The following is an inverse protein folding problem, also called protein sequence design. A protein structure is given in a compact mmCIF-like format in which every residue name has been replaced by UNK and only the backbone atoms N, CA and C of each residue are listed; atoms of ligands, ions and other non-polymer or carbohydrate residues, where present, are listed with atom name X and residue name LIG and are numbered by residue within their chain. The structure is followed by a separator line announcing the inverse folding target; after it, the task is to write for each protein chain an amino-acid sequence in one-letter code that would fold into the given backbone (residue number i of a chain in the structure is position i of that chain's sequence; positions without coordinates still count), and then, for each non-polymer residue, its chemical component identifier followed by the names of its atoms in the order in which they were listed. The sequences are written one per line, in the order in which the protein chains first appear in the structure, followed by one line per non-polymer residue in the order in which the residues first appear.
data_IF_024869060629
#
_entry.id   IF_024869060629
#
_cell.length_a   1.000
_cell.length_b   1.000
_cell.length_c   1.000
_cell.angle_alpha   90.00
_cell.angle_beta   90.00
_cell.angle_gamma   90.00
#
_symmetry.space_group_name_H-M   'P 1'
#
loop_
_entity.id
_entity.type
_entity.pdbx_description
1 polymer ?
#
# COMPACT_ATOMS: atom_id res chain seq x y z
N UNK A 1 45.79 -7.41 -46.76
CA UNK A 1 44.30 -7.92 -46.72
C UNK A 1 43.59 -6.54 -45.61
N UNK A 2 43.12 -5.69 -46.34
CA UNK A 2 42.06 -4.56 -45.31
C UNK A 2 40.81 -5.16 -45.13
N UNK A 3 40.48 -5.45 -43.73
CA UNK A 3 39.02 -5.73 -43.38
C UNK A 3 37.98 -4.37 -43.12
N UNK A 4 37.11 -4.02 -44.10
CA UNK A 4 36.31 -2.99 -43.94
C UNK A 4 35.38 -3.39 -42.94
N UNK A 5 34.92 -2.54 -41.61
CA UNK A 5 34.04 -2.82 -40.72
C UNK A 5 33.44 -2.19 -41.16
N UNK A 6 32.06 -2.80 -41.59
CA UNK A 6 30.38 -1.64 -41.42
C UNK A 6 30.31 -1.45 -40.58
N UNK A 7 30.03 -0.59 -39.58
CA UNK A 7 28.93 -0.58 -38.52
C UNK A 7 27.87 0.28 -38.94
N UNK A 8 26.69 -0.47 -38.51
CA UNK A 8 25.19 0.27 -39.14
C UNK A 8 24.63 0.56 -37.53
N UNK A 9 24.72 2.05 -37.88
CA UNK A 9 24.28 3.17 -37.10
C UNK A 9 22.68 2.83 -37.36
N UNK A 10 21.82 2.31 -36.48
CA UNK A 10 19.99 2.76 -36.59
C UNK A 10 20.27 3.69 -35.54
N UNK A 11 19.64 5.04 -36.56
CA UNK A 11 19.24 6.01 -35.94
C UNK A 11 17.68 5.89 -35.85
N UNK A 12 17.21 5.68 -34.69
CA UNK A 12 15.92 5.82 -34.34
C UNK A 12 15.74 6.91 -34.42
N UNK A 13 15.12 7.46 -36.20
CA UNK A 13 14.41 8.76 -36.17
C UNK A 13 12.90 9.10 -35.12
N UNK A 14 13.46 9.98 -34.07
CA UNK A 14 12.20 10.40 -33.32
C UNK A 14 11.77 11.77 -34.25
N UNK A 15 10.93 11.60 -35.11
CA UNK A 15 10.50 12.54 -35.98
C UNK A 15 9.17 12.91 -35.89
N UNK A 16 8.68 12.75 -34.57
CA UNK A 16 7.49 13.15 -34.33
C UNK A 16 7.45 13.87 -32.35
N UNK A 17 7.76 15.41 -33.00
CA UNK A 17 7.69 16.22 -31.84
C UNK A 17 6.38 17.16 -31.95
N UNK A 18 4.96 16.14 -31.85
CA UNK A 18 3.95 17.07 -32.06
C UNK A 18 3.57 17.85 -30.76
N UNK A 19 3.54 19.27 -30.69
CA UNK A 19 3.27 20.06 -29.34
C UNK A 19 1.27 19.45 -29.51
N UNK A 20 1.46 19.27 -28.16
CA UNK A 20 -0.19 18.88 -27.54
C UNK A 20 -0.44 19.59 -26.84
N UNK A 21 -1.72 20.43 -26.94
CA UNK A 21 -2.50 20.77 -25.54
C UNK A 21 -2.84 19.89 -24.16
N UNK A 22 -2.39 18.82 -24.57
CA UNK A 22 -2.15 17.86 -23.37
C UNK A 22 -0.66 18.45 -22.82
N UNK A 23 0.23 19.29 -23.16
CA UNK A 23 1.75 19.54 -22.49
C UNK A 23 1.51 20.80 -21.84
N UNK A 24 0.71 21.14 -21.85
CA UNK A 24 0.32 23.25 -21.03
C UNK A 24 -0.66 22.34 -20.10
N UNK A 25 -0.66 20.98 -19.36
CA UNK A 25 -1.36 21.08 -17.98
C UNK A 25 -0.30 20.39 -17.41
N UNK A 26 -0.60 20.10 -16.04
CA UNK A 26 0.73 19.98 -15.14
C UNK A 26 0.63 18.49 -15.34
N UNK A 27 1.54 17.50 -15.40
CA UNK A 27 2.12 16.10 -15.81
C UNK A 27 1.55 15.58 -14.72
N UNK A 28 2.14 15.69 -13.26
CA UNK A 28 2.01 14.74 -12.06
C UNK A 28 0.45 14.89 -11.21
N UNK A 29 -0.13 14.28 -11.33
CA UNK A 29 -1.30 13.86 -10.61
C UNK A 29 -0.41 14.25 -8.99
N UNK A 30 -1.17 15.21 -7.69
CA UNK A 30 -0.84 14.81 -6.43
C UNK A 30 -0.86 13.49 -5.96
N UNK A 31 -0.30 12.53 -5.40
CA UNK A 31 -0.20 11.73 -4.88
C UNK A 31 -1.38 11.69 -3.83
N UNK A 32 -2.36 10.86 -4.47
CA UNK A 32 -3.82 10.47 -3.39
C UNK A 32 -4.14 9.34 -2.35
N UNK A 33 -4.83 9.40 -1.45
CA UNK A 33 -4.74 8.79 -0.31
C UNK A 33 -5.50 7.59 -0.64
N UNK A 34 -5.33 6.40 -0.56
CA UNK A 34 -6.30 5.24 0.07
C UNK A 34 -7.70 5.79 0.70
N UNK A 35 -8.45 4.19 0.95
CA UNK A 35 -9.70 3.69 1.72
C UNK A 35 -8.47 3.68 3.38
N UNK A 36 -8.03 3.43 3.53
CA UNK A 36 -7.29 3.99 4.59
C UNK A 36 -6.32 5.16 4.78
N UNK A 37 -6.32 6.06 4.16
CA UNK A 37 -5.43 7.15 4.41
C UNK A 37 -4.29 7.53 3.86
N UNK A 38 -3.49 6.79 3.96
CA UNK A 38 -2.12 6.74 3.34
C UNK A 38 -2.24 6.64 2.21
N UNK A 39 -0.85 7.44 1.63
CA UNK A 39 -0.89 7.53 -0.23
C UNK A 39 -0.84 6.10 -0.64
N UNK A 40 -1.45 6.25 -1.27
CA UNK A 40 -1.39 4.37 -2.07
C UNK A 40 -2.60 4.71 -3.27
N UNK A 41 -2.93 3.36 -3.77
CA UNK A 41 -4.01 3.55 -4.83
C UNK A 41 -5.34 3.11 -3.94
N UNK A 42 -6.08 2.47 -4.00
CA UNK A 42 -7.74 2.18 -3.77
C UNK A 42 -7.01 1.42 -2.15
N UNK A 43 -6.97 0.49 -2.17
CA UNK A 43 -6.43 -0.71 -1.18
C UNK A 43 -4.87 -0.70 -1.21
N UNK A 44 -4.32 -1.11 -2.12
CA UNK A 44 -3.36 -1.51 -2.00
C UNK A 44 -1.84 -0.34 -1.84
N UNK A 45 -1.13 -0.29 -1.29
CA UNK A 45 0.01 0.50 -0.94
C UNK A 45 0.96 0.42 -2.60
N UNK A 46 1.44 1.81 -2.87
CA UNK A 46 2.42 1.92 -3.62
C UNK A 46 4.05 3.23 -3.09
N UNK A 47 4.62 3.10 -4.11
CA UNK A 47 5.86 3.79 -3.75
C UNK A 47 5.99 5.47 -3.54
N UNK A 48 4.49 6.27 -3.73
CA UNK A 48 4.42 7.94 -3.81
C UNK A 48 4.39 8.09 -2.23
N UNK A 49 4.99 9.39 -2.34
CA UNK A 49 4.45 9.85 -0.90
C UNK A 49 4.18 11.53 -1.23
N UNK A 50 3.44 12.09 -0.27
CA UNK A 50 3.56 13.48 -0.50
C UNK A 50 4.47 14.51 -0.14
N UNK A 51 4.48 15.43 -0.53
CA UNK A 51 5.23 16.67 0.17
C UNK A 51 5.70 16.71 1.45
N UNK A 52 7.26 16.99 2.32
CA UNK A 52 7.54 17.04 3.47
C UNK A 52 6.42 18.48 4.07
N UNK A 53 6.53 18.10 5.28
CA UNK A 53 5.36 18.83 5.98
C UNK A 53 3.77 18.89 5.86
N UNK A 54 3.36 17.88 5.29
CA UNK A 54 2.13 17.90 4.61
C UNK A 54 1.03 16.27 5.90
N UNK A 55 0.32 17.24 6.30
CA UNK A 55 -0.43 16.98 7.08
C UNK A 55 -1.98 16.44 6.37
N UNK A 56 -2.98 15.51 6.56
CA UNK A 56 -3.87 15.20 5.98
C UNK A 56 -4.79 14.34 7.03
N UNK A 57 -6.17 14.43 6.85
CA UNK A 57 -7.39 14.18 7.26
C UNK A 57 -8.26 13.37 6.40
N UNK A 58 -8.47 12.54 6.76
CA UNK A 58 -9.40 11.32 5.86
C UNK A 58 -10.44 10.96 6.48
N UNK A 59 -11.35 10.41 6.08
CA UNK A 59 -12.63 9.35 6.19
C UNK A 59 -13.13 8.93 4.90
N UNK A 60 -13.43 7.39 5.20
CA UNK A 60 -13.37 6.58 4.03
C UNK A 60 -14.45 5.59 4.92
N UNK A 61 -15.79 5.54 3.80
CA UNK A 61 -17.00 4.40 4.27
C UNK A 61 -16.94 3.62 3.41
N UNK A 62 -16.92 2.01 3.83
CA UNK A 62 -17.50 1.00 2.66
C UNK A 62 -17.74 -0.21 3.10
N UNK A 63 -19.02 -0.07 3.61
CA UNK A 63 -19.76 -1.30 5.07
C UNK A 63 -18.88 -2.49 4.18
N UNK A 64 -19.10 -3.64 5.56
CA UNK A 64 -18.75 -2.78 6.98
C UNK A 64 -17.82 -2.00 7.42
N UNK A 65 -16.82 -1.32 7.02
CA UNK A 65 -15.25 -1.00 7.00
C UNK A 65 -15.87 0.75 7.40
N UNK A 66 -15.79 1.33 8.53
CA UNK A 66 -15.00 3.01 8.18
C UNK A 66 -13.33 2.97 8.68
N UNK A 67 -13.17 3.87 8.10
CA UNK A 67 -11.69 4.15 8.57
C UNK A 67 -11.81 5.85 8.62
N UNK A 68 -11.16 6.68 9.85
CA UNK A 68 -10.76 7.77 10.34
C UNK A 68 -9.49 7.93 10.08
N UNK A 69 -8.80 8.64 9.42
CA UNK A 69 -7.16 8.58 9.27
C UNK A 69 -6.50 9.97 9.44
N UNK A 70 -5.29 10.34 10.29
CA UNK A 70 -4.42 11.24 10.03
C UNK A 70 -3.44 10.65 9.85
N UNK A 71 -2.73 11.40 8.30
CA UNK A 71 -1.70 10.90 7.99
C UNK A 71 -0.17 12.04 8.05
N UNK A 72 0.90 11.93 8.14
CA UNK A 72 1.93 13.06 8.42
C UNK A 72 2.93 12.60 7.21
N UNK A 73 3.51 13.46 6.69
CA UNK A 73 4.91 13.08 5.81
C UNK A 73 5.83 14.44 6.31
N UNK A 74 6.14 14.24 7.52
CA UNK A 74 7.31 14.74 8.33
C UNK A 74 8.03 14.98 7.57
N UNK A 75 8.61 13.87 6.84
CA UNK A 75 9.85 14.10 5.91
C UNK A 75 9.71 13.53 4.31
N UNK A 76 10.56 13.81 3.12
CA UNK A 76 10.13 13.48 2.04
C UNK A 76 10.30 12.10 2.12
N UNK A 77 11.19 11.07 2.42
CA UNK A 77 11.31 10.06 2.68
C UNK A 77 10.39 9.43 4.09
N UNK A 78 9.31 9.62 4.83
CA UNK A 78 8.30 9.33 5.71
C UNK A 78 7.49 9.26 5.66
N UNK A 79 6.17 8.86 6.00
CA UNK A 79 4.79 8.63 5.98
C UNK A 79 3.99 8.20 7.07
N UNK A 80 3.66 8.68 8.11
CA UNK A 80 3.15 7.82 9.09
C UNK A 80 1.70 8.58 8.98
N UNK A 81 1.04 7.37 9.76
CA UNK A 81 -0.47 7.38 9.38
C UNK A 81 -1.12 6.53 11.20
N UNK A 82 -1.62 7.37 11.70
CA UNK A 82 -2.82 7.06 12.57
C UNK A 82 -4.49 6.77 12.22
N UNK A 83 -5.02 5.74 11.94
CA UNK A 83 -5.75 5.03 11.74
C UNK A 83 -7.08 4.56 12.65
N UNK A 84 -8.55 5.32 12.59
CA UNK A 84 -9.06 4.75 13.29
C UNK A 84 -10.07 3.51 12.92
N UNK A 85 -10.36 2.74 12.84
CA UNK A 85 -11.25 1.51 12.33
C UNK A 85 -12.72 1.66 13.22
N UNK A 86 -13.66 1.54 12.17
CA UNK A 86 -15.11 1.09 13.10
C UNK A 86 -15.66 0.02 12.01
N UNK A 87 -15.42 -1.53 12.24
CA UNK A 87 -16.41 -2.69 11.54
C UNK A 87 -18.01 -2.74 12.13
N UNK A 88 -18.96 -2.73 11.47
CA UNK A 88 -20.20 -1.77 11.49
C UNK A 88 -20.88 -3.39 11.93
N UNK A 89 -20.16 -4.13 11.61
CA UNK A 89 -21.32 -5.86 11.28
C UNK A 89 -20.31 -6.57 12.89
N UNK A 90 -19.83 -6.41 13.51
CA UNK A 90 -18.91 -6.97 14.79
C UNK A 90 -19.37 -6.12 15.60
N UNK A 91 -19.67 -6.83 17.31
CA UNK A 91 -19.79 -5.74 18.39
C UNK A 91 -18.07 -5.96 19.10
N UNK A 92 -18.03 -4.62 19.50
CA UNK A 92 -16.61 -4.20 20.14
C UNK A 92 -16.37 -5.85 21.57
N UNK A 93 -17.44 -6.65 21.73
CA UNK A 93 -16.74 -7.48 22.50
C UNK A 93 -18.28 -8.04 23.41
N UNK A 94 -18.60 -8.49 24.57
CA UNK A 94 -19.81 -9.06 25.15
C UNK A 94 -20.99 -7.59 25.44
N UNK A 95 -21.62 -8.79 24.96
CA UNK A 95 -23.21 -7.39 24.56
C UNK A 95 -23.51 -6.37 26.26
N UNK A 96 -22.92 -6.98 27.74
CA UNK A 96 -23.46 -6.58 28.95
C UNK A 96 -21.94 -5.15 29.18
N UNK A 97 -21.00 -5.51 28.16
CA UNK A 97 -19.70 -4.49 27.92
C UNK A 97 -19.96 -3.72 26.85
N UNK A 98 -20.03 -4.37 25.83
CA UNK A 98 -20.06 -3.42 24.73
C UNK A 98 -21.63 -2.66 24.30
N UNK A 99 -22.71 -3.56 24.72
CA UNK A 99 -23.92 -2.96 24.12
C UNK A 99 -24.27 -3.31 22.70
N UNK A 100 -24.67 -1.91 21.78
CA UNK A 100 -24.42 -1.75 20.52
C UNK A 100 -23.31 -1.37 19.54
N UNK A 101 -22.44 -1.25 20.59
CA UNK A 101 -21.21 -0.77 20.07
C UNK A 101 -20.71 -1.67 18.74
N UNK A 102 -20.15 -1.17 18.04
CA UNK A 102 -19.59 -1.80 16.78
C UNK A 102 -17.90 -1.94 17.46
N UNK A 103 -17.12 -3.06 16.76
CA UNK A 103 -15.87 -3.34 16.58
C UNK A 103 -14.59 -2.15 16.14
N UNK A 104 -14.12 -1.70 17.30
CA UNK A 104 -13.46 -0.55 17.19
C UNK A 104 -11.44 -0.96 17.34
N UNK A 105 -10.62 -0.57 16.30
CA UNK A 105 -9.27 -0.45 15.82
C UNK A 105 -8.39 0.74 16.07
N UNK A 106 -7.25 0.67 16.36
CA UNK A 106 -6.29 2.22 16.20
C UNK A 106 -4.88 0.87 15.81
N UNK A 107 -4.52 1.49 14.04
CA UNK A 107 -3.78 1.31 14.06
C UNK A 107 -2.84 2.38 13.67
N UNK A 108 -1.35 2.65 14.01
CA UNK A 108 -0.19 3.21 13.44
C UNK A 108 0.34 2.42 12.31
N UNK A 109 0.37 3.03 11.34
CA UNK A 109 1.67 2.94 9.98
C UNK A 109 2.81 3.49 10.10
N UNK A 110 4.12 2.81 9.45
CA UNK A 110 4.60 3.65 9.13
C UNK A 110 5.27 3.32 7.09
N UNK A 111 5.35 4.41 6.88
CA UNK A 111 6.27 3.93 5.59
C UNK A 111 6.80 4.58 5.25
N UNK A 112 8.20 4.00 4.71
CA UNK A 112 9.47 4.67 4.28
C UNK A 112 10.06 4.19 2.88
N UNK A 113 10.65 5.31 2.12
CA UNK A 113 10.81 5.55 1.11
C UNK A 113 12.53 4.71 1.36
N UNK A 114 12.82 3.70 0.50
CA UNK A 114 13.88 3.02 0.35
C UNK A 114 15.09 4.08 -0.73
N UNK A 115 14.24 3.96 -1.93
CA UNK A 115 15.11 4.80 -3.03
C UNK A 115 13.50 5.58 -3.63
N UNK A 116 14.23 6.52 -4.21
CA UNK A 116 13.75 7.79 -4.88
C UNK A 116 13.88 7.44 -6.49
N UNK A 117 12.81 7.56 -6.99
CA UNK A 117 12.14 7.52 -8.51
C UNK A 117 13.41 8.40 -9.10
N UNK A 118 14.05 7.58 -10.44
CA UNK A 118 15.18 8.59 -11.46
C UNK A 118 14.35 8.30 -12.18
N UNK A 119 15.24 8.60 -13.81
CA UNK A 119 15.23 8.55 -15.25
C UNK A 119 15.16 6.42 -15.06
N UNK A 120 16.23 5.64 -14.86
CA UNK A 120 16.51 4.65 -14.80
C UNK A 120 15.71 3.36 -13.95
N UNK A 121 15.95 3.90 -12.40
CA UNK A 121 14.79 3.25 -11.46
C UNK A 121 13.89 3.67 -11.28
N UNK A 122 13.07 2.39 -10.65
CA UNK A 122 11.77 3.29 -9.90
C UNK A 122 12.46 3.52 -8.01
N UNK A 123 10.89 4.38 -8.20
CA UNK A 123 10.72 4.44 -6.78
C UNK A 123 10.47 3.19 -5.76
N UNK A 124 11.41 3.20 -5.04
CA UNK A 124 11.24 1.95 -3.98
C UNK A 124 10.80 2.21 -2.10
N UNK A 125 9.63 1.40 -1.95
CA UNK A 125 8.74 1.64 -0.18
C UNK A 125 8.89 0.27 0.13
N UNK A 126 9.54 0.06 1.66
CA UNK A 126 9.07 -0.20 2.67
C UNK A 126 7.58 0.13 3.68
N UNK A 127 6.43 -0.52 4.09
CA UNK A 127 5.37 -0.43 5.08
C UNK A 127 5.37 -0.93 5.54
N UNK A 128 4.84 -0.94 6.83
CA UNK A 128 4.47 -1.70 8.31
C UNK A 128 3.03 -0.95 8.23
N UNK A 129 1.69 -1.69 8.66
CA UNK A 129 0.75 -1.18 8.80
C UNK A 129 0.62 -1.92 10.31
N UNK A 130 -0.28 -0.93 11.16
CA UNK A 130 -0.68 -1.49 12.24
C UNK A 130 0.46 -2.49 13.44
N UNK A 131 1.65 -1.32 13.50
CA UNK A 131 2.66 -1.67 13.67
C UNK A 131 2.59 -1.33 15.51
N UNK A 132 1.58 -1.02 16.56
CA UNK A 132 1.11 -0.84 17.67
C UNK A 132 0.17 -1.12 18.11
N UNK A 133 -0.70 -1.60 17.12
CA UNK A 133 -2.71 -2.26 17.31
C UNK A 133 -2.32 -3.52 17.22
N UNK A 134 -3.96 -3.89 17.50
CA UNK A 134 -4.35 -5.34 17.72
C UNK A 134 -3.92 -6.27 17.18
N UNK A 135 -3.34 -6.23 15.76
CA UNK A 135 -2.96 -6.90 14.74
C UNK A 135 -4.40 -7.39 13.65
N UNK A 136 -5.26 -6.80 13.59
CA UNK A 136 -6.36 -7.11 13.29
C UNK A 136 -6.46 -6.73 11.39
N UNK A 137 -5.05 -5.78 11.53
CA UNK A 137 -4.95 -5.29 10.20
C UNK A 137 -3.26 -4.67 10.11
N UNK A 138 -2.56 -5.95 10.72
CA UNK A 138 -1.17 -5.49 10.60
C UNK A 138 -0.83 -6.09 9.12
N UNK A 139 0.31 -5.36 8.52
CA UNK A 139 0.53 -6.01 7.45
C UNK A 139 1.98 -5.69 7.11
N UNK A 140 2.87 -6.23 6.00
CA UNK A 140 3.69 -5.96 5.97
C UNK A 140 3.86 -5.37 4.40
N UNK A 141 4.64 -4.45 3.39
CA UNK A 141 4.78 -4.70 2.36
C UNK A 141 6.28 -3.57 1.90
N UNK A 142 6.60 -4.50 0.21
CA UNK A 142 7.68 -3.70 -0.45
C UNK A 142 7.11 -3.19 -1.42
N UNK A 143 6.93 -1.94 -1.96
CA UNK A 143 6.20 -1.80 -3.36
C UNK A 143 7.06 -0.75 -3.83
N UNK A 144 7.41 -1.10 -5.20
CA UNK A 144 8.10 -0.09 -6.27
C UNK A 144 6.91 0.93 -7.19
N UNK A 145 7.45 1.68 -7.43
CA UNK A 145 6.40 2.56 -8.61
C UNK A 145 7.38 3.18 -9.36
N UNK A 146 7.04 2.93 -10.95
CA UNK A 146 7.71 4.10 -12.25
C UNK A 146 6.35 4.75 -12.80
N UNK A 147 6.77 5.77 -12.91
CA UNK A 147 6.27 6.66 -13.48
C UNK A 147 6.62 6.88 -15.30
N UNK A 148 5.41 6.45 -16.42
CA UNK A 148 5.44 6.56 -17.65
C UNK A 148 4.97 7.90 -17.99
N UNK A 149 5.36 9.09 -18.30
CA UNK A 149 4.37 10.16 -18.74
C UNK A 149 3.42 10.26 -17.52
N UNK A 150 2.54 10.36 -18.33
CA UNK A 150 0.97 9.99 -17.53
C UNK A 150 0.09 8.82 -16.52
N UNK A 151 0.93 7.72 -16.73
CA UNK A 151 0.86 6.77 -16.33
C UNK A 151 1.83 6.01 -15.64
N UNK A 152 1.13 6.01 -13.84
CA UNK A 152 2.27 5.54 -13.17
C UNK A 152 1.40 3.75 -12.70
N UNK A 153 2.63 3.17 -12.35
CA UNK A 153 2.46 1.51 -12.56
C UNK A 153 3.04 1.63 -11.05
N UNK A 154 2.49 0.20 -10.17
CA UNK A 154 2.96 -0.41 -9.63
C UNK A 154 3.18 -1.66 -9.35
N UNK A 155 4.13 -2.29 -8.25
CA UNK A 155 4.01 -3.87 -8.02
C UNK A 155 4.54 -3.82 -6.75
N UNK A 156 4.07 -4.70 -5.98
CA UNK A 156 4.59 -5.18 -4.96
C UNK A 156 4.40 -6.58 -3.89
N UNK A 157 5.27 -6.67 -3.00
CA UNK A 157 4.80 -7.78 -2.00
C UNK A 157 3.88 -7.54 -0.72
N UNK A 158 3.11 -8.21 -0.74
CA UNK A 158 2.45 -7.56 0.76
C UNK A 158 2.83 -8.96 1.47
N UNK A 159 2.63 -9.10 3.13
CA UNK A 159 2.42 -9.55 4.15
C UNK A 159 1.12 -9.64 5.03
N UNK A 160 1.00 -10.61 5.37
CA UNK A 160 -0.19 -10.21 6.63
C UNK A 160 -1.71 -9.91 5.85
N UNK A 161 -2.18 -8.90 6.04
CA UNK A 161 -3.35 -8.71 5.40
C UNK A 161 -3.88 -8.40 4.19
N UNK A 162 -2.14 -7.97 3.92
CA UNK A 162 -2.10 -7.62 2.14
C UNK A 162 -1.51 -8.95 1.50
N UNK A 163 -1.03 -9.75 2.08
CA UNK A 163 -0.52 -10.93 1.62
C UNK A 163 -1.64 -12.19 1.64
N UNK A 164 -3.09 -11.65 2.14
CA UNK A 164 -3.95 -13.06 2.18
C UNK A 164 -4.57 -14.04 1.46
N UNK A 165 -4.22 -13.39 0.04
CA UNK A 165 -4.16 -14.20 -0.97
C UNK A 165 -3.33 -15.45 -1.44
N UNK A 166 -2.22 -14.98 -1.13
CA UNK A 166 -1.51 -16.51 -0.20
C UNK A 166 -0.49 -16.48 -1.73
N UNK A 167 -0.52 -16.14 -2.57
CA UNK A 167 -0.65 -16.51 -3.86
C UNK A 167 0.79 -16.71 -4.56
N UNK A 168 1.80 -16.30 -3.46
CA UNK A 168 3.20 -16.74 -3.77
C UNK A 168 3.55 -17.11 -2.55
N UNK A 169 5.26 -17.93 -2.31
CA UNK A 169 6.00 -18.47 -1.34
C UNK A 169 6.31 -17.17 -0.72
N UNK A 170 6.61 -17.27 0.16
CA UNK A 170 7.10 -16.18 0.91
C UNK A 170 8.32 -16.03 0.66
N UNK A 171 9.33 -15.06 -0.04
CA UNK A 171 11.00 -15.01 -0.52
C UNK A 171 11.76 -15.01 0.54
N UNK A 172 11.50 -15.06 1.96
CA UNK A 172 12.48 -14.91 3.23
C UNK A 172 12.29 -15.78 3.58
N UNK A 173 11.37 -17.42 3.07
CA UNK A 173 11.34 -18.33 3.86
C UNK A 173 12.77 -18.87 3.37
N UNK A 174 13.54 -18.47 2.26
CA UNK A 174 14.48 -19.32 2.13
C UNK A 174 16.48 -18.70 2.85
N UNK A 175 15.73 -17.30 3.64
CA UNK A 175 16.63 -16.46 4.33
C UNK A 175 16.74 -17.41 5.94
N UNK A 176 15.31 -17.40 6.47
CA UNK A 176 15.74 -17.63 8.06
C UNK A 176 13.77 -19.11 8.12
N UNK A 177 14.15 -19.55 8.56
CA UNK A 177 12.87 -20.31 8.91
C UNK A 177 11.78 -19.44 9.84
N UNK A 178 12.28 -18.44 10.49
CA UNK A 178 11.22 -17.41 11.23
C UNK A 178 10.13 -17.01 10.57
N UNK A 179 10.38 -16.72 9.48
CA UNK A 179 9.41 -16.07 8.02
C UNK A 179 8.58 -17.15 8.04
N UNK A 180 8.45 -18.81 7.97
CA UNK A 180 7.94 -18.94 7.45
C UNK A 180 6.21 -19.25 8.10
N UNK A 181 6.20 -18.59 9.23
CA UNK A 181 4.60 -18.20 10.15
C UNK A 181 4.28 -17.21 10.84
N UNK A 182 3.42 -16.61 11.07
CA UNK A 182 3.37 -15.50 11.90
C UNK A 182 2.73 -16.40 13.40
N UNK A 183 3.60 -15.65 14.35
CA UNK A 183 3.06 -16.38 15.68
C UNK A 183 2.30 -15.71 17.06
N UNK A 184 2.46 -14.85 16.51
CA UNK A 184 1.68 -13.95 17.18
C UNK A 184 0.24 -13.93 16.83
N UNK A 185 -0.50 -13.99 18.41
CA UNK A 185 -2.22 -14.18 18.36
C UNK A 185 -2.23 -12.25 18.09
N UNK A 186 -3.81 -12.12 17.65
CA UNK A 186 -4.81 -11.01 18.24
C UNK A 186 -4.39 -10.41 19.25
N UNK A 187 -4.00 -9.47 19.58
CA UNK A 187 -4.06 -8.48 21.22
C UNK A 187 -4.86 -7.75 21.22
N UNK A 188 -4.54 -7.10 22.36
CA UNK A 188 -5.25 -6.04 22.56
C UNK A 188 -4.76 -4.33 22.07
N UNK A 189 -3.84 -4.63 21.28
CA UNK A 189 -3.20 -3.08 21.36
C UNK A 189 -1.96 -2.97 22.21
N UNK A 190 -1.22 -2.07 21.42
CA UNK A 190 -0.07 -1.52 22.92
C UNK A 190 1.08 -2.18 22.82
N UNK A 191 1.05 -3.62 22.14
CA UNK A 191 2.98 -4.60 21.96
C UNK A 191 3.32 -4.53 20.60
N UNK A 192 4.13 -4.40 20.11
CA UNK A 192 5.22 -4.46 18.84
C UNK A 192 5.14 -5.77 18.93
N UNK A 193 4.87 -6.58 17.11
CA UNK A 193 5.03 -7.82 17.29
C UNK A 193 6.19 -7.95 16.14
N UNK A 194 7.45 -7.57 16.34
CA UNK A 194 8.46 -7.22 15.26
C UNK A 194 9.12 -8.49 15.00
N UNK A 195 8.16 -9.85 15.29
CA UNK A 195 9.23 -11.79 15.20
C UNK A 195 8.59 -11.67 14.17
N UNK A 196 6.74 -11.06 13.58
CA UNK A 196 6.00 -11.66 12.52
C UNK A 196 6.17 -10.91 11.17
N UNK A 197 7.37 -10.03 11.34
CA UNK A 197 7.15 -8.82 10.60
C UNK A 197 7.71 -9.27 8.83
N UNK A 198 7.21 -9.17 7.67
CA UNK A 198 7.58 -9.92 6.50
C UNK A 198 7.31 -11.73 6.80
N UNK A 199 6.58 -12.24 7.99
CA UNK A 199 6.82 -13.60 8.03
C UNK A 199 5.14 -14.20 7.84
N UNK A 200 5.16 -15.18 7.17
CA UNK A 200 3.65 -16.07 7.02
C UNK A 200 3.12 -15.85 5.33
N UNK A 201 2.15 -15.70 4.74
CA UNK A 201 1.42 -16.22 3.52
C UNK A 201 2.02 -14.33 3.07
N UNK A 202 2.37 -14.20 1.71
CA UNK A 202 2.58 -13.38 1.05
C UNK A 202 1.87 -13.31 0.33
N UNK A 203 1.86 -12.42 -0.94
CA UNK A 203 0.95 -12.06 -2.34
C UNK A 203 1.86 -11.21 -2.74
N UNK A 204 1.68 -11.25 -4.20
CA UNK A 204 1.88 -10.16 -5.43
C UNK A 204 0.41 -9.35 -5.65
N UNK A 205 1.12 -7.73 -4.97
CA UNK A 205 -0.05 -6.57 -5.75
C UNK A 205 0.50 -5.87 -6.79
N UNK A 206 -0.43 -5.42 -7.73
CA UNK A 206 0.37 -4.58 -8.46
C UNK A 206 -1.03 -3.20 -9.20
N UNK A 207 -0.52 -2.53 -9.90
CA UNK A 207 -1.62 -1.28 -9.90
C UNK A 207 -1.26 -0.47 -10.99
N UNK A 208 -2.12 0.43 -11.76
CA UNK A 208 -1.68 1.78 -12.42
C UNK A 208 -2.81 2.56 -12.34
N UNK A 209 -2.37 3.72 -12.38
CA UNK A 209 -2.72 5.07 -12.19
C UNK A 209 -2.70 5.65 -13.21
N UNK A 210 -3.81 6.19 -14.37
CA UNK A 210 -3.45 7.13 -15.32
C UNK A 210 -4.24 8.33 -15.12
N UNK A 211 -3.07 9.78 -15.08
CA UNK A 211 -4.02 10.94 -15.04
C UNK A 211 -4.73 11.58 -16.58
N UNK A 212 -5.55 12.24 -16.03
CA UNK A 212 -6.79 13.39 -17.30
C UNK A 212 -6.11 14.35 -16.59
N UNK A 213 -4.76 15.50 -17.03
CA UNK A 213 -4.97 16.58 -16.43
C UNK A 213 -5.69 17.40 -16.58
N UNK A 214 -6.24 17.63 -18.01
CA UNK A 214 -7.57 18.51 -18.79
C UNK A 214 -8.69 18.72 -17.50
N UNK A 215 -8.90 17.49 -17.06
CA UNK A 215 -9.98 17.54 -16.45
C UNK A 215 -10.55 17.05 -14.48
N UNK A 216 -8.21 17.40 -14.31
CA UNK A 216 -8.56 17.24 -12.74
C UNK A 216 -8.65 15.49 -12.15
N UNK A 217 -8.84 14.52 -13.32
CA UNK A 217 -9.34 13.43 -12.83
C UNK A 217 -8.20 12.26 -12.89
N UNK A 218 -8.17 11.06 -12.48
CA UNK A 218 -7.31 10.09 -12.48
C UNK A 218 -8.00 8.68 -12.15
N UNK A 219 -7.48 7.83 -13.15
CA UNK A 219 -8.26 6.46 -13.26
C UNK A 219 -7.37 5.45 -12.47
N UNK A 220 -7.95 4.80 -11.28
CA UNK A 220 -7.26 3.63 -10.90
C UNK A 220 -7.77 2.63 -10.79
N UNK A 221 -6.88 1.35 -11.18
CA UNK A 221 -6.93 -0.28 -10.97
C UNK A 221 -5.70 -0.64 -10.47
N UNK A 222 -6.12 -1.95 -9.68
CA UNK A 222 -5.52 -2.45 -8.50
C UNK A 222 -5.69 -4.09 -8.61
N UNK A 223 -4.96 -4.77 -8.02
CA UNK A 223 -4.89 -6.09 -8.21
C UNK A 223 -4.69 -6.33 -6.55
N UNK A 224 -6.12 -6.30 -5.76
CA UNK A 224 -5.90 -6.24 -4.12
C UNK A 224 -5.49 -8.15 -4.01
N UNK A 225 -4.96 -8.21 -2.91
CA UNK A 225 -4.85 -9.45 -2.47
C UNK A 225 -5.17 -9.48 -1.15
N UNK A 226 -5.54 -8.41 -0.50
CA UNK A 226 -6.08 -8.56 1.34
C UNK A 226 -7.20 -9.72 1.26
N UNK A 227 -8.06 -10.37 0.44
CA UNK A 227 -8.96 -11.38 0.28
C UNK A 227 -10.10 -10.73 1.54
N UNK A 228 -10.69 -9.97 1.19
CA UNK A 228 -12.03 -9.11 2.18
C UNK A 228 -12.80 -10.22 2.49
N UNK A 229 -12.91 -11.44 1.63
CA UNK A 229 -13.98 -12.79 2.40
C UNK A 229 -13.46 -13.59 3.32
N UNK A 230 -12.44 -13.29 3.67
CA UNK A 230 -11.37 -13.97 4.94
C UNK A 230 -11.33 -13.30 6.02
N UNK A 231 -12.12 -12.04 6.26
CA UNK A 231 -11.95 -11.16 7.51
C UNK A 231 -12.78 -11.54 8.10
N UNK A 232 -12.14 -12.29 9.66
CA UNK A 232 -12.16 -12.29 10.80
C UNK A 232 -12.96 -13.68 10.93
N UNK A 233 -12.31 -14.99 10.16
CA UNK A 233 -12.80 -16.33 10.87
C UNK A 233 -12.63 -16.69 12.27
N UNK A 234 -11.55 -16.00 12.42
CA UNK A 234 -10.56 -16.47 14.22
C UNK A 234 -11.30 -16.09 15.52
N UNK A 235 -11.85 -16.62 16.18
CA UNK A 235 -12.38 -16.40 17.29
C UNK A 235 -12.96 -14.97 18.15
N UNK A 236 -14.16 -15.27 17.55
CA UNK A 236 -14.91 -14.32 18.95
C UNK A 236 -15.19 -15.49 19.52
N UNK A 237 -15.18 -15.67 20.94
CA UNK A 237 -15.82 -16.75 22.00
C UNK A 237 -17.74 -16.46 22.10
N UNK A 238 -17.57 -17.46 20.46
CA UNK A 238 -19.32 -18.01 20.61
C UNK A 238 -19.42 -18.74 22.47
N UNK A 239 -20.64 -18.41 22.94
CA UNK A 239 -20.97 -18.80 24.23
C UNK A 239 -20.47 -17.58 25.62
N UNK A 240 -21.78 -16.98 26.02
CA UNK A 240 -22.94 -17.71 26.53
C UNK A 240 -24.29 -16.72 25.89
#
# INVERSE_FOLDING_TARGET
MKRVSFSLIWCFSCLSLYGSIEDYFPSQPIPSSSNLGETGLMVMPNARFMEEGILKFGISSSFPNEYTSIVGSPFPWMEATYRYTEIENKLYGQFFYSGNQSLKDKGFDLKLRLMKESRLTPSLAVGLRDIGGTGLSSAEYLAISKRFGRLDTTLGIGWGLLGSDGNIRNPFNSIHDSFSSRTSMLGQGGAFNFKDWFSGQAAFFAGLEYSFPKHGLSLKLEYDTTNPDVAFAGNLPLEV
#
